data_IF_525359572092
#
_entry.id   IF_525359572092
#
_cell.length_a   1.000
_cell.length_b   1.000
_cell.length_c   1.000
_cell.angle_alpha   90.00
_cell.angle_beta   90.00
_cell.angle_gamma   90.00
#
_symmetry.space_group_name_H-M   'P 1'
#
loop_
_entity.id
_entity.type
_entity.pdbx_description
1 polymer ?
#
# COMPACT_ATOMS: atom_id res chain seq x y z
N UNK A 1 -85.33 22.24 -41.61
CA UNK A 1 -85.92 22.18 -43.25
C UNK A 1 -84.38 21.29 -44.05
N UNK A 2 -84.32 20.17 -44.34
CA UNK A 2 -83.25 19.68 -45.23
C UNK A 2 -82.11 20.05 -45.20
N UNK A 3 -80.56 19.09 -45.81
CA UNK A 3 -80.24 18.17 -46.47
C UNK A 3 -79.49 17.42 -45.61
N UNK A 4 -79.18 16.14 -45.88
CA UNK A 4 -78.25 15.17 -45.44
C UNK A 4 -76.87 15.38 -46.75
N UNK A 5 -76.26 14.97 -46.95
CA UNK A 5 -75.33 14.45 -48.31
C UNK A 5 -73.78 13.84 -47.26
N UNK A 6 -73.98 12.59 -48.10
CA UNK A 6 -72.72 11.74 -47.25
C UNK A 6 -71.31 11.92 -48.27
N UNK A 7 -70.02 11.97 -47.25
CA UNK A 7 -69.05 11.81 -47.87
C UNK A 7 -68.30 11.22 -47.31
N UNK A 8 -68.03 9.91 -48.34
CA UNK A 8 -67.35 8.91 -48.36
C UNK A 8 -65.92 9.19 -48.29
N UNK A 9 -65.37 9.03 -46.59
CA UNK A 9 -63.86 9.32 -46.80
C UNK A 9 -63.14 7.93 -46.70
N UNK A 10 -62.26 7.42 -47.76
CA UNK A 10 -61.74 6.46 -48.39
C UNK A 10 -60.45 6.14 -46.63
N UNK A 11 -60.59 5.00 -46.18
CA UNK A 11 -59.76 4.65 -45.74
C UNK A 11 -57.86 4.40 -46.02
N UNK A 12 -56.99 4.84 -46.45
CA UNK A 12 -55.54 4.49 -46.62
C UNK A 12 -54.82 3.92 -45.51
N UNK A 13 -55.23 2.64 -45.04
CA UNK A 13 -53.88 2.33 -44.45
C UNK A 13 -52.57 2.53 -44.80
N UNK A 14 -52.22 3.16 -44.22
CA UNK A 14 -50.49 3.38 -44.33
C UNK A 14 -50.11 2.69 -43.25
N UNK A 15 -49.53 1.45 -43.22
CA UNK A 15 -48.63 0.32 -42.62
C UNK A 15 -47.17 0.83 -42.41
N UNK A 16 -47.14 1.33 -41.05
CA UNK A 16 -46.11 2.24 -40.91
C UNK A 16 -45.09 0.53 -40.63
N UNK A 17 -44.53 0.35 -41.52
CA UNK A 17 -42.99 -0.74 -40.32
C UNK A 17 -42.24 0.03 -39.90
N UNK A 18 -42.00 0.06 -38.53
CA UNK A 18 -41.47 0.34 -37.42
C UNK A 18 -40.07 -0.81 -37.50
N UNK A 19 -39.11 -0.48 -38.10
CA UNK A 19 -38.03 -1.32 -37.65
C UNK A 19 -37.42 -1.36 -36.55
N UNK A 20 -37.82 -1.91 -35.68
CA UNK A 20 -36.65 -2.22 -34.45
C UNK A 20 -35.07 -1.97 -34.58
N UNK A 21 -34.44 -0.66 -34.99
CA UNK A 21 -33.44 -1.02 -34.67
C UNK A 21 -32.68 -1.76 -33.12
N UNK A 22 -32.19 -2.88 -33.26
CA UNK A 22 -31.98 -3.49 -31.74
C UNK A 22 -30.37 -2.96 -31.81
N UNK A 23 -30.21 -1.82 -30.69
CA UNK A 23 -28.88 -1.36 -30.18
C UNK A 23 -28.44 -3.00 -30.29
N UNK A 24 -27.07 -3.01 -30.52
CA UNK A 24 -26.07 -3.95 -30.24
C UNK A 24 -25.48 -3.46 -28.58
N UNK A 25 -25.79 -4.32 -27.94
CA UNK A 25 -25.09 -3.83 -26.54
C UNK A 25 -23.66 -4.19 -26.70
N UNK A 26 -22.71 -3.14 -26.56
CA UNK A 26 -21.53 -3.22 -26.82
C UNK A 26 -20.88 -4.20 -25.33
N UNK A 27 -20.06 -5.03 -26.68
CA UNK A 27 -19.21 -6.22 -25.45
C UNK A 27 -18.45 -5.89 -24.50
N UNK A 28 -18.45 -6.51 -23.39
CA UNK A 28 -17.56 -5.69 -22.07
C UNK A 28 -16.45 -6.18 -22.72
N UNK A 29 -15.59 -4.76 -22.75
CA UNK A 29 -14.26 -5.04 -22.42
C UNK A 29 -13.45 -5.85 -21.59
N UNK A 30 -12.69 -6.32 -22.53
CA UNK A 30 -11.90 -7.93 -21.47
C UNK A 30 -11.23 -7.09 -20.40
N UNK A 31 -11.92 -7.57 -19.15
CA UNK A 31 -11.25 -7.14 -18.04
C UNK A 31 -9.47 -7.24 -17.91
N UNK A 32 -8.72 -6.18 -17.17
CA UNK A 32 -7.48 -6.82 -17.19
C UNK A 32 -6.81 -8.23 -16.82
N UNK A 33 -6.20 -8.53 -17.20
CA UNK A 33 -5.37 -9.86 -16.61
C UNK A 33 -4.93 -9.55 -15.33
N UNK A 34 -4.96 -10.45 -14.43
CA UNK A 34 -4.46 -9.77 -13.22
C UNK A 34 -2.53 -9.86 -12.80
N UNK A 35 -2.43 -8.91 -12.62
CA UNK A 35 -0.96 -9.00 -12.84
C UNK A 35 -0.44 -10.36 -11.68
N UNK A 36 0.58 -11.09 -12.28
CA UNK A 36 1.23 -12.25 -11.74
C UNK A 36 1.34 -11.69 -10.00
N UNK A 37 1.22 -13.16 -9.43
CA UNK A 37 1.90 -12.71 -7.92
C UNK A 37 3.13 -12.53 -7.95
N UNK A 38 4.16 -11.93 -7.18
CA UNK A 38 5.15 -12.01 -6.87
C UNK A 38 5.43 -13.09 -6.20
N UNK A 39 6.29 -13.92 -6.08
CA UNK A 39 7.19 -15.05 -5.85
C UNK A 39 7.75 -14.66 -4.21
N UNK A 40 8.15 -15.36 -3.35
CA UNK A 40 8.19 -15.44 -1.94
C UNK A 40 9.88 -14.29 -1.82
N UNK A 41 10.83 -15.00 -2.98
CA UNK A 41 11.89 -14.33 -3.36
C UNK A 41 12.00 -12.64 -3.68
N UNK A 42 11.25 -12.80 -4.68
CA UNK A 42 10.93 -11.10 -5.13
C UNK A 42 10.27 -10.38 -3.80
N UNK A 43 9.00 -10.93 -3.07
CA UNK A 43 8.80 -10.07 -2.07
C UNK A 43 9.64 -9.65 -0.92
N UNK A 44 11.13 -10.99 -0.28
CA UNK A 44 11.64 -10.48 0.30
C UNK A 44 12.53 -9.41 -0.07
N UNK A 45 12.85 -9.69 -1.68
CA UNK A 45 13.77 -8.21 -2.22
C UNK A 45 13.01 -6.89 -1.86
N UNK A 46 12.04 -6.80 -2.34
CA UNK A 46 11.20 -5.83 -1.96
C UNK A 46 11.29 -4.82 -0.52
N UNK A 47 10.80 -5.88 0.22
CA UNK A 47 10.93 -5.36 1.68
C UNK A 47 11.94 -4.74 2.40
N UNK A 48 13.27 -6.25 1.90
CA UNK A 48 14.59 -5.58 2.03
C UNK A 48 14.80 -4.13 1.39
N UNK A 49 14.26 -4.16 0.73
CA UNK A 49 14.67 -2.57 -0.34
C UNK A 49 13.93 -1.25 0.35
N UNK A 50 12.84 -1.72 1.13
CA UNK A 50 12.44 -0.66 1.79
C UNK A 50 12.65 -0.53 3.36
N UNK A 51 13.15 -1.54 4.38
CA UNK A 51 13.93 -1.33 5.18
C UNK A 51 14.99 -0.41 5.06
N UNK A 52 15.64 -0.51 4.29
CA UNK A 52 17.29 -0.06 3.56
C UNK A 52 16.49 1.44 3.68
N UNK A 53 15.56 1.67 2.66
CA UNK A 53 14.56 2.86 2.92
C UNK A 53 14.71 3.36 4.20
N UNK A 54 13.90 2.97 4.82
CA UNK A 54 13.15 3.48 6.01
C UNK A 54 14.71 3.58 7.02
N UNK A 55 15.83 2.55 6.85
CA UNK A 55 17.21 3.08 7.89
C UNK A 55 17.48 4.47 7.30
N UNK A 56 17.62 4.45 6.01
CA UNK A 56 18.51 5.95 5.29
C UNK A 56 17.62 7.06 5.56
N UNK A 57 16.50 7.11 5.51
CA UNK A 57 15.29 8.24 6.46
C UNK A 57 15.59 8.83 7.78
N UNK A 58 16.22 7.45 8.52
CA UNK A 58 16.49 7.95 9.84
C UNK A 58 18.04 7.94 9.91
N UNK A 59 18.87 7.45 9.60
CA UNK A 59 20.17 8.43 9.40
C UNK A 59 20.29 9.91 8.90
N UNK A 60 19.54 9.88 7.85
CA UNK A 60 19.34 11.67 7.31
C UNK A 60 18.61 12.43 7.92
N UNK A 61 17.75 11.83 8.71
CA UNK A 61 16.69 12.78 9.86
C UNK A 61 15.38 12.90 8.11
N UNK A 62 14.97 11.74 7.26
CA UNK A 62 14.31 12.50 6.16
C UNK A 62 12.57 11.49 6.46
N UNK A 63 11.90 12.40 6.94
CA UNK A 63 10.63 11.84 7.51
C UNK A 63 9.80 11.23 5.71
N UNK A 64 10.46 11.50 4.72
CA UNK A 64 9.74 11.06 3.33
C UNK A 64 9.60 9.25 3.33
N UNK A 65 10.53 8.45 3.98
CA UNK A 65 10.28 7.20 3.43
C UNK A 65 9.57 6.75 4.19
N UNK A 66 9.53 7.20 5.42
CA UNK A 66 8.36 6.46 6.66
C UNK A 66 6.96 6.92 6.29
N UNK A 67 7.04 7.77 5.45
CA UNK A 67 5.44 8.57 5.16
C UNK A 67 4.71 7.72 4.11
N UNK A 68 5.62 7.11 3.02
CA UNK A 68 5.55 6.57 2.42
C UNK A 68 5.29 5.18 2.16
N UNK A 69 6.30 4.86 3.15
CA UNK A 69 6.04 3.01 3.31
C UNK A 69 5.32 2.52 4.40
N UNK A 70 5.23 3.59 5.97
CA UNK A 70 4.88 3.22 7.06
C UNK A 70 3.27 3.53 6.59
N UNK A 71 2.29 2.76 7.09
CA UNK A 71 0.83 2.73 6.90
C UNK A 71 0.18 3.67 8.20
N UNK A 72 -0.94 4.57 7.76
CA UNK A 72 -1.06 5.50 8.79
C UNK A 72 -1.79 4.95 9.91
N UNK A 73 -2.04 3.31 10.16
CA UNK A 73 -2.43 2.47 11.27
C UNK A 73 -1.75 1.97 11.44
N UNK A 74 -0.38 1.94 11.78
CA UNK A 74 1.08 1.58 11.86
C UNK A 74 0.71 1.92 13.41
N UNK A 75 1.62 0.37 14.14
CA UNK A 75 2.24 0.73 15.60
C UNK A 75 3.81 0.29 15.75
N UNK A 76 4.02 1.21 16.08
CA UNK A 76 6.16 1.06 16.87
C UNK A 76 5.44 0.36 18.34
N UNK A 77 6.56 -0.18 18.46
CA UNK A 77 6.70 -0.99 20.18
C UNK A 77 8.15 -0.29 20.24
N UNK A 78 8.27 0.02 21.29
CA UNK A 78 9.96 0.72 22.12
C UNK A 78 9.65 0.09 23.96
N UNK A 79 10.56 0.23 24.12
CA UNK A 79 11.13 0.31 25.58
C UNK A 79 10.07 1.34 26.32
N UNK A 80 9.61 2.49 25.79
CA UNK A 80 8.95 3.22 26.37
C UNK A 80 6.96 3.12 26.36
N UNK A 81 6.64 2.14 24.93
CA UNK A 81 5.34 1.72 24.86
C UNK A 81 5.40 1.52 23.70
N UNK A 82 4.13 2.10 22.97
CA UNK A 82 3.59 1.98 22.00
C UNK A 82 3.71 3.31 21.23
N UNK A 83 4.05 3.54 19.95
CA UNK A 83 4.09 4.67 19.15
C UNK A 83 2.96 4.68 18.03
N UNK A 84 2.50 6.00 17.02
CA UNK A 84 1.81 5.85 15.84
C UNK A 84 2.82 6.48 15.45
N UNK A 85 2.34 6.16 13.76
CA UNK A 85 2.99 6.61 12.46
C UNK A 85 3.47 8.13 12.55
N UNK A 86 2.73 9.30 13.62
CA UNK A 86 2.58 10.63 13.83
C UNK A 86 4.10 10.76 14.68
N UNK A 87 3.85 10.03 15.63
CA UNK A 87 4.67 9.98 16.99
C UNK A 87 6.12 9.89 16.58
N UNK A 88 6.51 8.77 15.33
CA UNK A 88 7.32 8.49 14.60
C UNK A 88 8.12 9.53 13.73
N UNK A 89 7.30 9.84 12.83
CA UNK A 89 7.40 11.23 12.29
C UNK A 89 7.95 12.63 12.91
N UNK A 90 7.32 12.90 14.12
CA UNK A 90 7.92 13.59 15.04
C UNK A 90 9.49 13.60 15.39
N UNK A 91 9.54 12.08 15.84
CA UNK A 91 10.81 11.73 16.24
C UNK A 91 12.07 12.18 15.07
N UNK A 92 11.40 11.61 14.20
CA UNK A 92 12.64 11.53 12.98
C UNK A 92 12.87 12.85 12.54
N UNK A 93 11.74 13.62 12.39
CA UNK A 93 12.55 15.35 12.30
C UNK A 93 12.33 15.88 13.35
N UNK A 94 12.64 15.58 14.79
CA UNK A 94 13.35 16.00 15.88
C UNK A 94 14.73 15.70 16.02
N UNK A 95 15.35 14.81 14.77
CA UNK A 95 16.95 14.82 14.70
C UNK A 95 17.30 14.03 16.02
N UNK A 96 17.04 13.38 16.72
CA UNK A 96 17.64 13.13 18.44
C UNK A 96 18.60 11.88 18.31
N UNK A 97 19.11 11.45 17.33
CA UNK A 97 19.77 10.84 16.76
C UNK A 97 20.85 11.08 15.65
N UNK A 98 22.42 10.74 16.11
CA UNK A 98 23.46 11.44 14.91
C UNK A 98 23.83 10.11 14.70
N UNK A 99 23.50 9.53 13.51
CA UNK A 99 24.07 8.07 12.62
C UNK A 99 25.07 8.47 11.53
N UNK A 100 26.11 8.20 11.68
CA UNK A 100 27.14 8.04 10.63
C UNK A 100 27.21 6.84 9.78
N UNK A 101 26.70 5.72 9.51
CA UNK A 101 26.57 4.78 8.99
C UNK A 101 25.47 3.50 9.89
N UNK A 102 25.52 2.58 9.04
CA UNK A 102 24.58 1.98 9.55
C UNK A 102 24.83 0.20 8.95
N UNK A 103 24.59 -0.63 9.20
CA UNK A 103 24.79 -2.31 8.42
C UNK A 103 23.06 -3.10 9.11
N UNK A 104 22.37 -3.93 7.84
CA UNK A 104 21.24 -4.74 8.11
C UNK A 104 21.97 -5.91 7.65
N UNK A 105 21.64 -6.83 8.31
CA UNK A 105 22.20 -8.25 8.04
C UNK A 105 21.24 -8.98 8.36
N UNK A 106 21.00 -10.95 8.39
CA UNK A 106 20.68 -12.20 9.11
C UNK A 106 19.02 -11.41 8.86
N UNK A 107 18.36 -11.33 7.37
CA UNK A 107 17.34 -11.07 6.83
C UNK A 107 16.44 -12.45 6.84
N UNK A 108 15.56 -12.66 7.55
CA UNK A 108 14.83 -13.88 7.20
C UNK A 108 12.87 -13.32 7.18
N UNK A 109 12.84 -13.72 6.18
CA UNK A 109 10.98 -13.55 5.43
C UNK A 109 10.31 -14.63 6.09
N UNK A 110 9.17 -14.01 7.14
CA UNK A 110 8.14 -15.18 6.85
C UNK A 110 6.73 -14.81 6.59
N UNK A 111 6.31 -15.69 5.86
CA UNK A 111 5.40 -15.12 5.25
C UNK A 111 4.18 -15.73 6.45
N UNK A 112 2.84 -14.76 6.76
CA UNK A 112 1.94 -15.02 7.05
C UNK A 112 1.25 -16.04 6.41
N UNK A 113 0.63 -14.84 5.37
CA UNK A 113 -0.09 -15.44 4.16
C UNK A 113 0.20 -14.55 3.02
N UNK A 114 -0.23 -14.70 1.62
CA UNK A 114 -0.11 -14.35 0.47
C UNK A 114 -0.27 -12.44 0.53
N UNK A 115 -1.03 -12.22 1.32
CA UNK A 115 -0.78 -10.74 1.83
C UNK A 115 0.15 -10.29 2.72
N UNK A 116 0.31 -11.33 3.93
CA UNK A 116 0.89 -10.84 5.01
C UNK A 116 2.17 -11.14 5.14
N UNK A 117 3.56 -10.65 5.92
CA UNK A 117 4.54 -11.07 6.46
C UNK A 117 5.65 -10.46 7.31
N UNK A 118 6.20 -11.15 8.02
CA UNK A 118 6.91 -10.51 9.10
C UNK A 118 8.72 -10.71 8.43
N UNK A 119 8.94 -9.64 8.15
CA UNK A 119 11.29 -9.28 8.04
C UNK A 119 11.19 -8.79 9.22
N UNK A 120 12.27 -10.05 9.75
CA UNK A 120 13.13 -9.96 10.45
C UNK A 120 14.49 -10.08 10.31
N UNK A 121 15.46 -8.92 11.16
CA UNK A 121 16.79 -8.84 10.65
C UNK A 121 17.34 -8.22 11.47
N UNK A 122 18.85 -8.00 11.97
CA UNK A 122 19.77 -7.32 12.67
C UNK A 122 20.34 -5.93 11.98
N UNK A 123 20.31 -5.13 13.17
CA UNK A 123 20.80 -3.35 12.59
C UNK A 123 21.78 -3.24 13.28
N UNK A 124 22.94 -2.55 12.90
CA UNK A 124 23.84 -2.29 13.69
C UNK A 124 24.13 -0.55 13.19
N UNK A 125 24.03 0.50 14.11
CA UNK A 125 24.62 1.61 13.59
C UNK A 125 25.15 2.33 14.30
N UNK A 126 26.47 2.85 14.00
CA UNK A 126 27.90 3.67 14.40
C UNK A 126 26.91 5.41 14.72
N UNK A 127 26.04 5.71 15.67
CA UNK A 127 26.06 6.83 15.83
C UNK A 127 25.35 6.80 17.73
N UNK A 128 24.79 7.91 17.69
CA UNK A 128 24.31 8.41 19.01
C UNK A 128 23.13 8.54 19.03
N UNK A 129 22.06 8.09 20.21
CA UNK A 129 20.56 8.68 20.05
C UNK A 129 20.88 9.39 21.87
N UNK A 130 20.16 10.43 21.72
CA UNK A 130 20.15 11.58 23.34
C UNK A 130 21.84 11.54 24.14
N UNK A 131 22.65 10.67 23.20
CA UNK A 131 23.94 11.13 23.81
C UNK A 131 24.46 9.70 23.59
N UNK A 132 23.53 9.22 23.54
CA UNK A 132 24.36 7.59 24.07
C UNK A 132 24.36 6.51 23.20
N UNK A 133 25.44 5.53 23.21
CA UNK A 133 25.48 4.86 21.66
C UNK A 133 24.13 4.16 21.51
N UNK A 134 24.19 4.38 19.97
CA UNK A 134 23.17 3.24 19.38
C UNK A 134 23.46 1.36 19.53
N UNK A 135 22.47 0.89 20.68
CA UNK A 135 23.04 -0.24 20.57
C UNK A 135 22.83 -1.68 19.13
N UNK A 136 23.24 -2.13 19.06
CA UNK A 136 22.67 -3.57 17.85
C UNK A 136 21.12 -3.82 18.55
N UNK A 137 20.49 -3.76 17.27
CA UNK A 137 19.04 -4.11 17.57
C UNK A 137 18.60 -5.51 16.69
N UNK A 138 17.90 -6.40 17.45
CA UNK A 138 16.92 -7.56 16.35
C UNK A 138 15.66 -6.68 16.21
N UNK A 139 15.62 -6.43 14.75
CA UNK A 139 14.08 -6.07 14.67
C UNK A 139 13.45 -6.78 13.67
N UNK A 140 11.91 -6.51 13.68
CA UNK A 140 11.13 -7.09 13.06
C UNK A 140 9.54 -6.51 12.76
N UNK A 141 9.94 -5.62 11.52
CA UNK A 141 8.46 -5.38 10.67
C UNK A 141 7.12 -6.50 10.14
N UNK A 142 6.17 -6.28 10.54
CA UNK A 142 5.12 -6.53 10.26
C UNK A 142 4.81 -6.02 8.85
N UNK A 143 4.36 -6.70 7.54
CA UNK A 143 3.94 -5.78 6.21
C UNK A 143 2.67 -6.42 5.81
N UNK A 144 2.07 -5.62 5.57
CA UNK A 144 0.30 -6.05 4.82
C UNK A 144 0.38 -5.22 3.65
N UNK A 145 0.00 -6.44 2.46
CA UNK A 145 -0.36 -5.94 1.12
C UNK A 145 -1.67 -5.13 0.91
N UNK A 146 -2.19 -4.21 0.44
CA UNK A 146 -3.05 -3.41 0.21
C UNK A 146 -2.81 -2.88 -0.93
N UNK A 147 -3.75 -3.27 -2.17
CA UNK A 147 -3.39 -2.66 -3.12
C UNK A 147 -2.45 -3.01 -4.15
N UNK A 148 -2.02 -4.00 -3.61
CA UNK A 148 -0.65 -4.40 -4.82
C UNK A 148 0.86 -3.58 -3.96
N UNK A 149 0.65 -2.74 -3.10
CA UNK A 149 1.73 -2.04 -2.14
C UNK A 149 1.81 -2.82 -0.51
N UNK A 150 3.04 -3.18 -0.15
CA UNK A 150 3.76 -3.87 0.57
C UNK A 150 3.57 -2.45 1.91
N UNK A 151 2.80 -2.26 2.99
CA UNK A 151 2.99 -1.57 4.00
C UNK A 151 3.28 -2.03 5.49
N UNK A 152 4.53 -1.18 6.06
CA UNK A 152 5.09 -1.43 7.79
C UNK A 152 3.63 -1.13 8.21
N UNK A 153 2.96 -1.98 9.13
CA UNK A 153 2.03 -1.90 9.78
C UNK A 153 2.13 -2.31 11.47
N UNK A 154 3.58 -2.57 11.58
CA UNK A 154 3.88 -2.91 13.18
C UNK A 154 5.65 -3.14 13.24
N UNK A 155 6.42 -2.23 13.70
CA UNK A 155 7.41 -2.31 13.93
C UNK A 155 7.58 -2.63 15.88
N UNK A 156 8.66 -3.48 15.66
CA UNK A 156 9.72 -3.68 17.28
C UNK A 156 10.84 -3.93 16.56
N UNK A 157 12.26 -3.24 18.13
CA UNK A 157 13.57 -3.73 18.28
C UNK A 157 13.73 -3.70 19.34
N UNK A 158 14.44 -4.66 19.74
CA UNK A 158 14.65 -5.32 20.55
C UNK A 158 17.05 -5.57 21.09
N UNK A 159 17.17 -5.10 21.87
CA UNK A 159 18.71 -5.08 22.05
C UNK A 159 19.30 -6.80 21.75
N UNK A 160 19.94 -6.80 20.49
CA UNK A 160 21.28 -7.53 20.47
C UNK A 160 21.93 -8.10 22.05
N UNK A 161 22.06 -8.81 21.90
CA UNK A 161 23.38 -9.78 22.93
C UNK A 161 24.25 -9.97 22.22
#
# INVERSE_FOLDING_TARGET
MRKYLPLVVALLLALCTTALAQEAKPSPEPSPKPKPAMSKAQIQKALIATEKKLWEGWKNKDPKPFRTWVANDSVGITDHGTETKADLLKEIAAGGCEVKSYELSDFKLTMINSGAAILSYKGVADGTCGGQPVPPTWSSTTYVNRGGKWWAVAHQESPAK
#
